data_IF_805682590583
#
_entry.id   IF_805682590583
#
_cell.length_a   1.000
_cell.length_b   1.000
_cell.length_c   1.000
_cell.angle_alpha   90.00
_cell.angle_beta   90.00
_cell.angle_gamma   90.00
#
_symmetry.space_group_name_H-M   'P 1'
#
loop_
_entity.id
_entity.type
_entity.pdbx_description
1 polymer ?
#
# COMPACT_ATOMS: atom_id res chain seq x y z
N UNK A 1 23.44 -31.93 43.69
CA UNK A 1 24.23 -31.89 42.66
C UNK A 1 23.57 -30.87 41.54
N UNK A 2 24.06 -29.47 41.24
CA UNK A 2 23.50 -28.59 40.10
C UNK A 2 24.18 -28.83 38.78
N UNK A 3 23.57 -30.05 37.81
CA UNK A 3 24.13 -29.97 36.50
C UNK A 3 24.48 -28.45 36.14
N UNK A 4 25.39 -28.11 35.02
CA UNK A 4 25.46 -26.90 34.89
C UNK A 4 24.69 -26.97 33.65
N UNK A 5 23.57 -25.91 33.37
CA UNK A 5 22.96 -26.28 32.27
C UNK A 5 23.62 -25.45 31.28
N UNK A 6 23.70 -26.14 30.30
CA UNK A 6 24.23 -25.79 28.99
C UNK A 6 23.48 -24.58 28.22
N UNK A 7 23.67 -23.15 28.37
CA UNK A 7 23.35 -22.54 27.17
C UNK A 7 23.41 -22.62 25.73
N UNK A 8 22.54 -22.49 25.47
CA UNK A 8 22.00 -22.71 24.11
C UNK A 8 22.04 -21.56 23.82
N UNK A 9 21.88 -21.61 21.89
CA UNK A 9 22.14 -19.83 21.20
C UNK A 9 20.89 -19.91 21.34
N UNK A 10 19.74 -20.46 21.68
CA UNK A 10 18.40 -19.60 22.02
C UNK A 10 18.04 -19.10 23.35
N UNK A 11 18.84 -19.46 24.02
CA UNK A 11 18.79 -19.09 25.27
C UNK A 11 19.44 -18.05 25.34
N UNK A 12 20.24 -17.85 24.73
CA UNK A 12 21.48 -16.57 24.75
C UNK A 12 20.52 -15.63 23.54
N UNK A 13 19.47 -15.99 22.47
CA UNK A 13 19.00 -15.14 21.54
C UNK A 13 17.90 -14.19 22.79
N UNK A 14 17.02 -15.41 23.53
CA UNK A 14 15.86 -14.94 23.97
C UNK A 14 16.51 -13.70 25.28
N UNK A 15 17.65 -14.07 25.76
CA UNK A 15 18.12 -12.96 26.55
C UNK A 15 18.33 -11.43 25.87
N UNK A 16 18.85 -11.27 24.85
CA UNK A 16 19.52 -10.79 24.22
C UNK A 16 18.00 -9.60 23.68
N UNK A 17 16.45 -10.47 23.22
CA UNK A 17 15.43 -9.83 22.47
C UNK A 17 15.07 -8.45 22.94
N UNK A 18 15.34 -8.27 24.73
CA UNK A 18 14.80 -7.40 24.89
C UNK A 18 15.66 -6.17 24.98
N UNK A 19 17.10 -6.34 24.66
CA UNK A 19 18.23 -5.43 24.20
C UNK A 19 17.68 -5.13 22.77
N UNK A 20 17.74 -5.64 21.63
CA UNK A 20 17.67 -6.10 20.47
C UNK A 20 16.48 -4.90 20.15
N UNK A 21 14.92 -5.09 21.13
CA UNK A 21 13.88 -4.41 21.09
C UNK A 21 14.27 -2.78 21.20
N UNK A 22 14.59 -2.76 22.06
CA UNK A 22 15.77 -1.40 22.36
C UNK A 22 16.37 -0.97 21.73
N UNK A 23 17.12 -0.95 20.85
CA UNK A 23 17.93 -0.42 20.10
C UNK A 23 16.97 -0.68 18.33
N UNK A 24 16.30 -1.49 18.27
CA UNK A 24 15.49 -1.17 17.26
C UNK A 24 14.33 0.13 17.11
N UNK A 25 13.99 0.28 18.15
CA UNK A 25 13.67 1.64 19.01
C UNK A 25 14.05 2.95 19.06
N UNK A 26 15.39 2.82 19.30
CA UNK A 26 16.01 4.05 19.28
C UNK A 26 16.07 4.39 17.57
N UNK A 27 16.99 3.42 16.83
CA UNK A 27 17.04 3.58 15.42
C UNK A 27 15.88 3.87 14.95
N UNK A 28 14.38 2.94 15.12
CA UNK A 28 13.40 4.26 14.52
C UNK A 28 13.06 5.82 15.04
N UNK A 29 13.56 6.08 16.04
CA UNK A 29 13.57 7.42 16.83
C UNK A 29 14.76 8.37 15.86
N UNK A 30 15.41 7.48 16.14
CA UNK A 30 16.59 8.39 14.86
C UNK A 30 16.37 8.88 13.50
N UNK A 31 15.82 7.82 12.91
CA UNK A 31 15.38 7.46 11.73
C UNK A 31 14.32 8.75 11.19
N UNK A 32 12.97 8.86 12.30
CA UNK A 32 11.92 9.38 12.33
C UNK A 32 12.56 11.22 12.50
N UNK A 33 13.67 11.62 13.46
CA UNK A 33 13.93 13.11 13.66
C UNK A 33 14.93 13.03 12.68
N UNK A 34 15.75 12.64 11.72
CA UNK A 34 16.58 12.96 10.86
C UNK A 34 15.52 13.05 9.25
N UNK A 35 14.01 12.08 9.32
CA UNK A 35 13.10 12.71 8.67
C UNK A 35 12.15 14.15 8.64
N UNK A 36 12.35 14.17 10.00
CA UNK A 36 11.57 15.35 10.42
C UNK A 36 12.75 16.65 10.24
N UNK A 37 13.64 16.48 9.99
CA UNK A 37 14.92 17.37 9.70
C UNK A 37 14.85 17.85 8.20
N UNK A 38 15.47 16.27 7.61
CA UNK A 38 15.01 16.64 6.28
C UNK A 38 13.91 17.44 5.88
N UNK A 39 12.69 16.96 6.10
CA UNK A 39 11.29 17.92 6.33
C UNK A 39 11.35 19.07 6.30
N UNK A 40 11.98 19.62 7.07
CA UNK A 40 11.93 21.01 7.89
C UNK A 40 12.94 21.56 6.72
N UNK A 41 14.30 21.26 5.92
CA UNK A 41 15.35 21.89 5.68
C UNK A 41 14.87 21.92 4.14
N UNK A 42 14.28 20.80 3.17
CA UNK A 42 14.62 20.73 2.22
C UNK A 42 13.15 20.64 0.70
N UNK A 43 11.51 20.23 2.12
CA UNK A 43 10.90 20.10 1.41
C UNK A 43 9.58 21.71 1.48
N UNK A 44 8.72 21.60 0.86
CA UNK A 44 7.61 22.45 0.27
C UNK A 44 7.28 23.11 1.48
N UNK A 45 6.19 24.94 2.11
CA UNK A 45 6.22 25.21 2.87
C UNK A 45 4.75 24.45 3.64
N UNK A 46 4.53 24.73 4.62
CA UNK A 46 3.55 23.89 5.27
C UNK A 46 2.45 23.54 4.92
N UNK A 47 1.74 24.61 3.42
CA UNK A 47 0.68 24.37 2.69
C UNK A 47 0.80 23.56 1.92
N UNK A 48 2.30 23.31 1.19
CA UNK A 48 2.22 22.76 0.44
C UNK A 48 2.27 21.08 0.77
N UNK A 49 2.83 20.65 2.41
CA UNK A 49 3.37 19.46 2.72
C UNK A 49 1.30 18.91 3.02
N UNK A 50 0.60 19.90 3.24
CA UNK A 50 -1.17 19.80 3.47
C UNK A 50 -1.27 19.42 2.01
N UNK A 51 -1.14 19.88 1.17
CA UNK A 51 -1.57 19.10 -0.39
C UNK A 51 -0.92 18.01 -0.93
N UNK A 52 0.73 17.48 -0.02
CA UNK A 52 0.78 16.90 -0.93
C UNK A 52 0.36 15.23 0.06
N UNK A 53 0.33 15.33 1.41
CA UNK A 53 -0.62 14.63 1.45
C UNK A 53 -1.48 14.31 1.30
N UNK A 54 -2.78 15.38 1.19
CA UNK A 54 -3.85 14.96 0.64
C UNK A 54 -4.00 14.22 -0.53
N UNK A 55 -3.13 14.67 -1.77
CA UNK A 55 -2.93 13.82 -3.20
C UNK A 55 -2.21 12.23 -2.50
N UNK A 56 -1.65 11.97 -1.04
CA UNK A 56 -1.21 10.63 -0.97
C UNK A 56 -2.25 10.30 -0.66
N UNK A 57 -3.07 10.50 0.30
CA UNK A 57 -4.33 10.20 0.89
C UNK A 57 -5.15 9.56 -0.49
N UNK A 58 -5.60 10.77 -1.11
CA UNK A 58 -6.23 9.79 -2.12
C UNK A 58 -6.15 9.17 -3.58
N UNK A 59 -4.15 9.13 -3.48
CA UNK A 59 -3.85 8.44 -4.37
C UNK A 59 -3.88 7.06 -3.83
N UNK A 60 -3.52 6.82 -2.41
CA UNK A 60 -3.11 5.17 -1.75
C UNK A 60 -5.72 4.55 -1.95
N UNK A 61 -6.35 5.83 -1.74
CA UNK A 61 -7.49 5.48 -1.64
C UNK A 61 -8.14 4.83 -3.33
N UNK A 62 -7.39 5.61 -3.89
CA UNK A 62 -7.81 5.52 -5.67
C UNK A 62 -6.83 3.75 -5.63
N UNK A 63 -5.54 3.42 -5.48
CA UNK A 63 -5.45 2.20 -5.09
C UNK A 63 -6.20 1.12 -4.86
N UNK A 64 -6.57 1.43 -3.53
CA UNK A 64 -7.28 0.76 -2.75
C UNK A 64 -9.29 0.28 -3.65
N UNK A 65 -9.25 1.26 -4.23
CA UNK A 65 -11.01 0.83 -5.15
C UNK A 65 -10.25 0.45 -6.16
N UNK A 66 -9.34 0.72 -6.99
CA UNK A 66 -8.82 -0.08 -8.00
C UNK A 66 -8.53 -1.32 -7.94
N UNK A 67 -8.37 -2.05 -6.90
CA UNK A 67 -7.76 -3.31 -6.05
C UNK A 67 -9.22 -4.12 -6.28
N UNK A 68 -10.18 -3.16 -5.41
CA UNK A 68 -10.98 -4.11 -5.06
C UNK A 68 -12.44 -3.93 -6.36
N UNK A 69 -11.74 -3.27 -7.51
CA UNK A 69 -12.80 -3.50 -8.54
C UNK A 69 -12.17 -4.70 -9.46
N UNK A 70 -10.77 -4.66 -9.61
CA UNK A 70 -9.80 -5.92 -10.06
C UNK A 70 -10.21 -7.07 -9.79
N UNK A 71 -10.66 -7.21 -7.78
CA UNK A 71 -10.92 -8.30 -7.66
C UNK A 71 -12.55 -8.80 -7.79
N UNK A 72 -13.15 -7.86 -8.06
CA UNK A 72 -14.42 -8.35 -8.67
C UNK A 72 -15.00 -8.85 -9.90
N UNK A 73 -13.91 -7.65 -10.67
CA UNK A 73 -14.03 -8.23 -12.42
C UNK A 73 -13.03 -9.56 -12.70
N UNK A 74 -12.76 -10.16 -11.61
CA UNK A 74 -11.46 -11.46 -11.80
C UNK A 74 -12.65 -11.94 -11.17
N UNK A 75 -13.29 -12.46 -9.95
CA UNK A 75 -14.81 -13.00 -9.90
C UNK A 75 -15.96 -13.12 -10.75
N UNK A 76 -16.11 -12.11 -11.58
CA UNK A 76 -16.87 -12.63 -12.40
C UNK A 76 -16.36 -12.78 -13.65
N UNK A 77 -14.89 -12.70 -13.95
CA UNK A 77 -14.25 -13.37 -15.02
C UNK A 77 -14.03 -14.87 -14.77
N UNK A 78 -13.87 -15.30 -13.69
CA UNK A 78 -14.01 -17.00 -13.65
C UNK A 78 -15.58 -17.14 -13.29
N UNK A 79 -16.35 -17.01 -13.14
CA UNK A 79 -18.01 -17.17 -13.12
C UNK A 79 -17.96 -17.53 -14.94
N UNK A 80 -17.34 -16.72 -15.53
CA UNK A 80 -17.62 -16.85 -17.09
C UNK A 80 -17.22 -18.31 -17.83
N UNK A 81 -15.46 -18.10 -17.17
CA UNK A 81 -14.61 -18.70 -18.16
C UNK A 81 -14.85 -20.27 -17.49
N UNK A 82 -15.13 -19.93 -15.74
CA UNK A 82 -14.07 -21.06 -15.48
C UNK A 82 -13.01 -21.39 -14.82
N UNK A 83 -12.50 -22.41 -15.23
CA UNK A 83 -10.93 -22.69 -14.64
C UNK A 83 -10.14 -22.97 -16.16
N UNK A 84 -11.01 -22.46 -17.32
CA UNK A 84 -10.24 -22.42 -18.42
C UNK A 84 -9.90 -20.97 -18.86
N UNK A 85 -8.44 -21.55 -19.47
CA UNK A 85 -7.10 -20.65 -19.75
C UNK A 85 -7.67 -19.65 -21.01
N UNK A 86 -7.52 -18.30 -20.80
CA UNK A 86 -7.58 -17.31 -22.24
C UNK A 86 -7.93 -18.10 -23.80
N UNK A 87 -6.21 -18.68 -23.81
CA UNK A 87 -5.75 -19.91 -25.03
C UNK A 87 -6.95 -20.49 -25.57
N UNK A 88 -7.42 -21.35 -24.42
CA UNK A 88 -8.13 -22.40 -24.46
C UNK A 88 -9.91 -22.19 -24.50
N UNK A 89 -10.10 -20.95 -24.40
CA UNK A 89 -11.55 -20.29 -24.72
C UNK A 89 -11.35 -19.87 -25.98
N UNK A 90 -10.34 -18.95 -26.43
CA UNK A 90 -10.05 -18.82 -27.70
C UNK A 90 -10.42 -20.19 -28.92
N UNK A 91 -9.90 -20.99 -28.51
CA UNK A 91 -9.88 -22.44 -29.33
C UNK A 91 -11.46 -23.03 -29.27
N UNK A 92 -12.10 -22.92 -28.23
CA UNK A 92 -13.68 -23.23 -27.92
C UNK A 92 -14.74 -21.85 -28.32
N UNK A 93 -14.41 -20.80 -28.19
CA UNK A 93 -15.23 -19.92 -28.72
C UNK A 93 -15.10 -18.88 -29.78
N UNK A 94 -13.48 -19.04 -30.30
CA UNK A 94 -13.17 -17.98 -31.19
C UNK A 94 -12.97 -16.57 -30.26
N UNK A 95 -11.55 -15.82 -30.97
CA UNK A 95 -11.30 -15.02 -30.89
C UNK A 95 -11.68 -13.35 -29.94
N UNK A 96 -12.98 -12.79 -31.18
CA UNK A 96 -14.04 -12.11 -30.20
C UNK A 96 -14.70 -12.39 -29.52
N UNK A 97 -15.22 -13.30 -28.98
CA UNK A 97 -15.73 -13.68 -27.82
C UNK A 97 -14.84 -14.08 -27.00
N UNK A 98 -13.50 -14.53 -26.57
CA UNK A 98 -12.54 -14.99 -25.71
C UNK A 98 -11.66 -12.82 -25.13
N UNK A 99 -11.98 -12.38 -26.21
CA UNK A 99 -11.57 -11.00 -26.10
C UNK A 99 -12.51 -10.14 -25.37
N UNK A 100 -14.18 -10.31 -25.81
CA UNK A 100 -15.21 -9.52 -25.23
C UNK A 100 -14.90 -9.78 -23.56
N UNK A 101 -14.94 -11.01 -23.37
CA UNK A 101 -15.12 -12.04 -21.84
C UNK A 101 -14.20 -11.20 -21.09
N UNK A 102 -12.46 -10.84 -21.72
CA UNK A 102 -11.27 -10.90 -21.03
C UNK A 102 -11.41 -9.24 -20.80
N UNK A 103 -12.18 -8.08 -21.62
CA UNK A 103 -11.85 -6.84 -21.73
C UNK A 103 -12.41 -6.11 -20.55
N UNK A 104 -13.15 -6.32 -19.81
CA UNK A 104 -13.41 -5.56 -18.61
C UNK A 104 -11.96 -5.94 -17.58
N UNK A 105 -12.35 -7.41 -17.45
CA UNK A 105 -11.16 -7.50 -16.66
C UNK A 105 -9.42 -6.45 -16.98
N UNK A 106 -8.99 -6.71 -18.08
CA UNK A 106 -8.11 -6.18 -18.85
C UNK A 106 -7.90 -4.47 -18.55
N UNK A 107 -9.35 -4.13 -18.56
CA UNK A 107 -9.21 -2.26 -18.59
C UNK A 107 -9.11 -2.40 -16.89
N UNK A 108 -10.04 -3.22 -15.70
CA UNK A 108 -9.94 -3.26 -14.23
C UNK A 108 -8.00 -3.50 -13.83
N UNK A 109 -7.55 -4.38 -14.75
CA UNK A 109 -6.12 -4.55 -14.36
C UNK A 109 -5.32 -3.27 -14.58
N UNK A 110 -5.57 -2.57 -16.28
CA UNK A 110 -4.16 -1.41 -16.22
C UNK A 110 -4.98 -0.61 -15.30
N UNK A 111 -5.98 -0.17 -14.87
CA UNK A 111 -6.38 0.73 -13.99
C UNK A 111 -5.67 1.22 -12.75
N UNK A 112 -6.17 -0.52 -12.55
CA UNK A 112 -4.89 -0.65 -11.16
C UNK A 112 -3.71 -0.21 -11.16
N UNK A 113 -2.94 -0.92 -12.27
CA UNK A 113 -1.54 -0.21 -12.76
C UNK A 113 -1.28 0.86 -12.92
N UNK A 114 -2.26 1.83 -13.39
CA UNK A 114 -1.76 2.94 -13.65
C UNK A 114 -1.87 4.17 -12.18
N UNK A 115 -2.77 3.49 -11.66
CA UNK A 115 -2.88 3.91 -9.71
C UNK A 115 -1.63 3.46 -9.34
N UNK A 116 -1.16 2.80 -8.94
CA UNK A 116 0.30 2.71 -8.47
C UNK A 116 1.19 2.96 -9.27
N UNK A 117 1.17 3.05 -10.66
CA UNK A 117 2.28 3.81 -11.03
C UNK A 117 2.21 5.42 -10.70
N UNK A 118 1.27 6.13 -10.31
CA UNK A 118 0.87 7.30 -9.60
C UNK A 118 1.48 7.48 -8.54
N UNK A 119 0.39 6.64 -7.11
CA UNK A 119 1.02 6.64 -6.36
C UNK A 119 2.37 6.36 -5.95
N UNK A 120 3.13 5.41 -6.77
CA UNK A 120 4.97 5.25 -6.67
C UNK A 120 5.96 6.87 -7.40
N UNK A 121 5.01 7.34 -8.22
CA UNK A 121 5.76 8.85 -8.71
C UNK A 121 5.62 9.58 -7.31
N UNK A 122 4.31 10.20 -6.98
CA UNK A 122 4.14 10.97 -5.77
C UNK A 122 5.13 10.73 -4.53
N UNK A 123 5.20 9.03 -3.80
CA UNK A 123 5.96 8.83 -3.63
C UNK A 123 7.53 9.00 -3.67
N UNK A 124 8.20 8.97 -4.49
CA UNK A 124 8.99 9.05 -5.20
C UNK A 124 9.94 10.68 -5.06
N UNK A 125 8.83 11.27 -5.33
CA UNK A 125 9.16 12.89 -4.94
C UNK A 125 9.45 13.40 -3.76
N UNK A 126 8.77 13.12 -2.46
CA UNK A 126 9.36 13.25 -1.55
C UNK A 126 9.18 12.29 -0.40
N UNK A 127 10.67 11.45 0.00
CA UNK A 127 10.41 9.98 0.30
C UNK A 127 10.55 10.37 1.93
N UNK A 128 11.07 11.54 2.67
CA UNK A 128 10.65 11.30 3.69
C UNK A 128 9.40 11.99 4.22
N UNK A 129 8.54 12.56 3.35
CA UNK A 129 7.41 13.09 3.79
C UNK A 129 6.63 11.85 3.89
N UNK A 130 6.83 11.03 3.28
CA UNK A 130 6.25 9.68 2.90
C UNK A 130 6.32 8.78 3.93
N UNK A 131 7.39 8.68 4.36
CA UNK A 131 8.03 8.01 6.04
C UNK A 131 7.30 8.46 6.90
N UNK A 132 7.33 9.80 7.37
CA UNK A 132 6.68 10.17 8.21
C UNK A 132 5.38 10.39 8.22
N UNK A 133 4.58 10.47 6.86
CA UNK A 133 2.60 10.35 6.93
C UNK A 133 2.72 8.57 7.16
N UNK A 134 3.28 7.68 7.36
CA UNK A 134 3.25 6.12 7.37
C UNK A 134 3.26 5.92 9.02
N UNK A 135 4.21 6.95 9.58
CA UNK A 135 4.64 7.11 11.40
C UNK A 135 3.42 7.93 12.03
N UNK A 136 2.57 8.63 11.15
CA UNK A 136 1.31 9.02 11.88
C UNK A 136 0.07 8.65 11.72
N UNK A 137 -0.80 8.11 13.03
CA UNK A 137 -1.94 7.66 13.09
C UNK A 137 -2.84 8.64 12.04
N UNK A 138 -2.73 7.71 11.18
CA UNK A 138 -4.10 8.35 10.00
C UNK A 138 -5.50 8.53 11.21
N UNK A 139 -5.95 9.84 10.69
CA UNK A 139 -7.43 10.14 11.18
C UNK A 139 -8.27 8.96 11.20
N UNK A 140 -9.14 8.52 11.80
CA UNK A 140 -10.37 8.08 11.26
C UNK A 140 -10.95 8.65 10.27
N UNK A 141 -11.18 7.65 9.21
CA UNK A 141 -12.38 8.35 8.36
C UNK A 141 -13.48 9.05 8.56
N UNK A 142 -12.99 10.61 8.67
CA UNK A 142 -14.45 11.27 8.50
C UNK A 142 -14.49 11.19 7.16
N UNK A 143 -15.95 10.10 6.74
CA UNK A 143 -17.02 10.28 5.91
C UNK A 143 -17.46 11.49 5.57
N UNK A 144 -17.16 12.73 5.23
CA UNK A 144 -17.36 13.77 4.74
C UNK A 144 -18.41 13.77 3.66
N UNK A 145 -19.63 13.19 4.43
CA UNK A 145 -21.01 13.50 3.87
C UNK A 145 -20.83 14.77 2.89
N UNK A 146 -21.39 14.62 1.24
CA UNK A 146 -21.36 15.59 0.61
C UNK A 146 -22.25 16.55 1.45
N UNK A 147 -21.45 18.04 1.29
CA UNK A 147 -22.18 19.37 1.86
C UNK A 147 -23.40 18.99 1.07
N UNK A 148 -24.08 19.19 1.83
CA UNK A 148 -25.84 19.31 1.64
C UNK A 148 -25.44 21.03 2.06
N UNK A 149 -25.33 21.74 0.36
CA UNK A 149 -25.65 22.76 0.33
C UNK A 149 -27.23 23.24 0.09
N UNK A 150 -28.26 23.41 1.56
CA UNK A 150 -28.90 24.20 1.35
C UNK A 150 -28.82 25.63 1.49
N UNK A 151 -29.50 26.14 0.16
CA UNK A 151 -30.11 27.31 0.29
C UNK A 151 -30.67 27.54 -1.15
#
# INVERSE_FOLDING_TARGET
MNEPKTLTIKDLTALLAPAISSLKSIEKSLSTLADLQIAQEFTPDQSARAELYKKLDMAHHRVLMTQTALQDELDALQKVKGSISHAAYVEAHGKEAADSVWAPFQAAFEANAASNRQLRELEGQFPALVRLNQLAPRPPKVHSAPDAATE
#
